data_IF_186518937528
#
_entry.id   IF_186518937528
#
_cell.length_a   1.000
_cell.length_b   1.000
_cell.length_c   1.000
_cell.angle_alpha   90.00
_cell.angle_beta   90.00
_cell.angle_gamma   90.00
#
_symmetry.space_group_name_H-M   'P 1'
#
loop_
_entity.id
_entity.type
_entity.pdbx_description
1 polymer ?
#
# COMPACT_ATOMS: atom_id res chain seq x y z
N UNK A 1 -16.62 -30.00 -6.18
CA UNK A 1 -15.50 -28.36 -6.38
C UNK A 1 -16.44 -27.62 -7.09
N UNK A 2 -16.53 -27.92 -7.97
CA UNK A 2 -17.04 -27.15 -9.53
C UNK A 2 -19.14 -26.75 -9.07
N UNK A 3 -19.22 -27.69 -8.86
CA UNK A 3 -21.08 -27.67 -8.93
C UNK A 3 -21.31 -27.02 -7.30
N UNK A 4 -20.14 -27.07 -6.21
CA UNK A 4 -20.56 -26.12 -5.15
C UNK A 4 -20.42 -24.78 -5.42
N UNK A 5 -19.32 -24.37 -6.30
CA UNK A 5 -19.21 -23.18 -6.95
C UNK A 5 -20.74 -22.33 -7.58
N UNK A 6 -20.83 -23.58 -8.63
CA UNK A 6 -22.00 -22.86 -9.27
C UNK A 6 -23.07 -22.60 -8.23
N UNK A 7 -23.76 -23.77 -7.86
CA UNK A 7 -24.75 -23.74 -6.62
C UNK A 7 -24.56 -22.20 -5.54
N UNK A 8 -23.69 -22.22 -5.71
CA UNK A 8 -23.38 -20.87 -4.38
C UNK A 8 -22.91 -19.73 -5.11
N UNK A 9 -22.95 -19.27 -6.60
CA UNK A 9 -22.06 -18.80 -7.09
C UNK A 9 -22.63 -16.91 -6.54
N UNK A 10 -23.57 -16.76 -6.33
CA UNK A 10 -24.53 -15.21 -6.38
C UNK A 10 -23.83 -14.82 -4.87
N UNK A 11 -24.11 -15.63 -3.81
CA UNK A 11 -23.44 -15.68 -2.52
C UNK A 11 -22.16 -15.51 -2.56
N UNK A 12 -21.23 -16.01 -3.48
CA UNK A 12 -19.72 -15.83 -3.17
C UNK A 12 -19.36 -14.61 -3.88
N UNK A 13 -19.95 -14.22 -4.66
CA UNK A 13 -19.68 -13.21 -5.83
C UNK A 13 -20.25 -11.80 -4.52
N UNK A 14 -21.57 -11.75 -3.88
CA UNK A 14 -21.61 -10.66 -3.26
C UNK A 14 -20.91 -10.54 -2.35
N UNK A 15 -20.58 -12.29 -1.24
CA UNK A 15 -19.40 -11.95 -0.06
C UNK A 15 -17.66 -11.42 -0.57
N UNK A 16 -17.48 -12.04 -1.53
CA UNK A 16 -16.09 -11.08 -1.85
C UNK A 16 -16.37 -9.72 -2.55
N UNK A 17 -17.30 -9.51 -3.09
CA UNK A 17 -17.91 -7.26 -3.24
C UNK A 17 -17.70 -7.11 -2.04
N UNK A 18 -18.31 -7.78 -0.88
CA UNK A 18 -19.01 -6.72 0.57
C UNK A 18 -17.45 -6.80 0.99
N UNK A 19 -16.38 -7.74 1.00
CA UNK A 19 -15.11 -7.67 1.22
C UNK A 19 -14.44 -6.88 1.10
N UNK A 20 -14.25 -6.97 -0.39
CA UNK A 20 -13.67 -5.72 -1.35
C UNK A 20 -14.12 -4.32 -0.66
N UNK A 21 -14.98 -4.11 -0.42
CA UNK A 21 -15.43 -2.65 -0.34
C UNK A 21 -15.22 -2.30 1.11
N UNK A 22 -15.11 -3.29 2.26
CA UNK A 22 -14.83 -3.27 3.25
C UNK A 22 -12.97 -2.94 3.55
N UNK A 23 -12.67 -3.78 2.94
CA UNK A 23 -11.01 -3.51 2.87
C UNK A 23 -10.84 -2.18 2.14
N UNK A 24 -11.32 -2.05 1.03
CA UNK A 24 -11.04 -0.50 0.62
C UNK A 24 -11.40 0.55 1.35
N UNK A 25 -12.26 0.07 2.13
CA UNK A 25 -12.69 1.42 3.30
C UNK A 25 -11.41 1.73 4.41
N UNK A 26 -11.13 0.38 5.17
CA UNK A 26 -10.18 0.31 5.99
C UNK A 26 -8.52 0.69 5.40
N UNK A 27 -8.01 0.38 4.18
CA UNK A 27 -7.29 0.74 3.03
C UNK A 27 -7.32 2.72 3.74
N UNK A 28 -8.77 3.13 2.99
CA UNK A 28 -8.46 4.48 2.95
C UNK A 28 -8.50 5.12 3.89
N UNK A 29 -8.96 4.39 4.93
CA UNK A 29 -8.83 5.21 6.86
C UNK A 29 -6.90 5.28 7.01
N UNK A 30 -6.49 4.08 6.86
CA UNK A 30 -5.14 4.01 7.35
C UNK A 30 -4.55 5.01 6.29
N UNK A 31 -4.66 5.24 4.91
CA UNK A 31 -3.70 6.20 4.36
C UNK A 31 -4.05 7.70 4.67
N UNK A 32 -5.41 7.79 4.91
CA UNK A 32 -5.70 9.26 5.10
C UNK A 32 -5.70 9.74 6.22
N UNK A 33 -5.74 8.83 7.96
CA UNK A 33 -5.75 9.35 8.86
C UNK A 33 -4.67 8.91 9.42
N UNK A 34 -4.09 7.75 9.27
CA UNK A 34 -2.33 7.11 10.27
C UNK A 34 -1.76 8.11 9.21
N UNK A 35 -1.29 7.04 8.00
CA UNK A 35 -0.32 7.73 6.80
C UNK A 35 -0.24 8.83 6.62
N UNK A 36 -1.36 9.58 6.21
CA UNK A 36 -1.01 11.23 6.11
C UNK A 36 -0.61 11.92 6.92
N UNK A 37 -0.66 11.69 7.95
CA UNK A 37 -0.04 12.50 9.49
C UNK A 37 1.47 12.06 9.69
N UNK A 38 1.62 10.61 9.90
CA UNK A 38 3.21 9.84 10.03
C UNK A 38 3.80 10.36 8.28
N UNK A 39 3.41 10.38 7.37
CA UNK A 39 3.64 10.93 6.33
C UNK A 39 4.71 12.88 6.49
N UNK A 40 3.79 13.11 6.73
CA UNK A 40 4.35 14.88 6.83
C UNK A 40 5.58 14.63 7.82
N UNK A 41 5.68 14.15 8.79
CA UNK A 41 6.65 13.93 9.47
C UNK A 41 7.43 12.95 9.36
N UNK A 42 7.37 11.74 9.06
CA UNK A 42 8.89 11.11 8.18
C UNK A 42 9.33 11.91 7.01
N UNK A 43 8.09 13.09 5.99
CA UNK A 43 9.41 13.83 4.61
C UNK A 43 10.07 14.58 5.50
N UNK A 44 9.64 15.23 6.78
CA UNK A 44 10.21 16.14 7.03
C UNK A 44 11.93 16.01 7.62
N UNK A 45 11.70 14.65 8.69
CA UNK A 45 12.63 14.10 9.39
C UNK A 45 13.58 13.46 8.31
N UNK A 46 13.16 12.96 6.70
CA UNK A 46 13.87 12.61 5.68
C UNK A 46 14.75 13.82 5.31
N UNK A 47 13.88 15.01 4.66
CA UNK A 47 14.70 16.12 4.49
C UNK A 47 15.55 16.86 5.25
N UNK A 48 15.10 16.99 6.31
CA UNK A 48 15.74 17.38 7.07
C UNK A 48 17.50 16.83 7.14
N UNK A 49 17.68 15.33 6.69
CA UNK A 49 18.77 14.45 7.06
C UNK A 49 19.09 14.55 5.64
N UNK A 50 18.69 14.68 4.61
CA UNK A 50 19.43 14.03 3.20
C UNK A 50 19.12 15.39 1.90
N UNK A 51 18.02 16.24 2.33
CA UNK A 51 18.35 17.56 1.65
C UNK A 51 16.92 17.38 0.80
N UNK A 52 16.48 16.10 0.75
CA UNK A 52 15.21 16.33 -0.92
C UNK A 52 14.88 15.12 -0.44
N UNK A 53 13.39 14.53 -1.08
CA UNK A 53 12.93 13.14 -1.04
C UNK A 53 13.36 12.47 -2.38
N UNK A 54 13.29 11.25 -2.13
CA UNK A 54 13.66 10.30 -3.83
C UNK A 54 12.91 10.79 -4.89
N UNK A 55 12.96 10.73 -6.06
CA UNK A 55 12.57 11.41 -7.08
C UNK A 55 11.11 10.81 -7.30
N UNK A 56 10.73 10.09 -7.20
CA UNK A 56 9.48 9.56 -7.37
C UNK A 56 8.71 10.22 -6.81
N UNK A 57 8.96 10.00 -5.56
CA UNK A 57 8.01 10.65 -4.09
C UNK A 57 8.19 12.18 -4.38
N UNK A 58 8.87 12.48 -4.56
CA UNK A 58 9.10 14.21 -4.68
C UNK A 58 8.46 14.54 -5.71
N UNK A 59 7.74 14.11 -6.89
CA UNK A 59 6.80 14.30 -7.75
C UNK A 59 5.67 13.95 -7.69
N UNK A 60 5.38 12.84 -6.98
CA UNK A 60 4.16 12.25 -6.20
C UNK A 60 3.64 13.10 -4.86
N UNK A 61 4.35 14.21 -4.69
CA UNK A 61 4.07 14.71 -2.89
C UNK A 61 2.78 15.53 -2.84
N UNK A 62 2.39 15.56 -3.75
CA UNK A 62 0.52 16.34 -3.93
C UNK A 62 -0.68 15.21 -4.26
N UNK A 63 0.33 13.80 -4.25
CA UNK A 63 -0.79 12.76 -4.52
C UNK A 63 -1.43 12.67 -3.36
N UNK A 64 -2.92 11.54 -3.55
CA UNK A 64 -3.60 11.29 -2.64
C UNK A 64 -4.45 10.25 -2.94
N UNK A 65 -5.08 9.03 -2.11
CA UNK A 65 -4.95 7.70 -2.50
C UNK A 65 -6.46 8.47 -3.24
N UNK A 66 -7.07 9.15 -2.38
CA UNK A 66 -8.92 9.02 -3.37
C UNK A 66 -8.52 9.56 -4.81
N UNK A 67 -7.92 10.99 -4.86
CA UNK A 67 -7.69 11.80 -5.75
C UNK A 67 -6.99 11.65 -7.23
N UNK A 68 -5.65 10.51 -6.15
CA UNK A 68 -4.89 10.00 -7.63
C UNK A 68 -4.03 8.72 -7.36
N UNK A 69 -4.35 7.88 -7.13
CA UNK A 69 -4.56 6.40 -5.94
C UNK A 69 -2.90 6.00 -6.67
N UNK A 70 -2.81 5.91 -8.10
CA UNK A 70 -1.29 5.79 -8.96
C UNK A 70 -0.12 6.46 -8.35
N UNK A 71 -0.41 7.91 -8.48
CA UNK A 71 0.77 8.52 -7.42
C UNK A 71 0.51 8.93 -6.24
N UNK A 72 -0.26 8.44 -5.52
CA UNK A 72 -0.15 8.25 -4.25
C UNK A 72 0.86 7.07 -3.67
N UNK A 73 0.56 6.32 -4.45
CA UNK A 73 1.65 5.16 -4.17
C UNK A 73 3.31 5.47 -4.79
N UNK A 74 3.55 5.91 -5.66
CA UNK A 74 4.58 6.71 -5.81
C UNK A 74 4.85 7.39 -4.85
N UNK A 75 3.79 7.97 -4.15
CA UNK A 75 4.65 9.19 -3.13
C UNK A 75 4.99 8.51 -2.03
N UNK A 76 4.34 7.37 -1.75
CA UNK A 76 4.72 7.14 0.18
C UNK A 76 5.40 5.38 -0.25
N UNK A 77 5.84 5.21 -1.67
CA UNK A 77 6.69 4.05 -2.47
C UNK A 77 8.61 4.28 -1.72
N UNK A 78 8.86 5.25 -1.27
CA UNK A 78 10.50 5.55 -0.71
C UNK A 78 10.12 5.02 0.92
N UNK A 79 8.72 4.79 1.45
CA UNK A 79 8.24 4.59 2.88
C UNK A 79 8.62 3.54 2.83
N UNK A 80 7.48 2.97 1.99
CA UNK A 80 6.49 1.23 2.25
C UNK A 80 7.75 -0.02 1.20
N UNK A 81 8.58 0.53 0.53
CA UNK A 81 9.29 0.07 0.19
C UNK A 81 10.93 -0.38 0.69
N UNK A 82 11.15 0.61 1.70
CA UNK A 82 11.94 0.58 2.14
C UNK A 82 11.64 -0.74 3.19
N UNK A 83 10.33 -0.63 3.60
CA UNK A 83 9.87 -1.01 5.21
C UNK A 83 9.69 -3.22 4.59
N UNK A 84 9.32 -2.84 3.04
CA UNK A 84 8.72 -4.29 3.20
C UNK A 84 9.82 -5.48 2.19
N UNK A 85 10.55 -4.00 1.31
CA UNK A 85 11.17 -4.87 0.11
C UNK A 85 13.12 -5.15 0.48
N UNK A 86 13.75 -5.73 -0.02
CA UNK A 86 15.12 -5.36 -0.06
C UNK A 86 15.70 -4.29 -0.31
N UNK A 87 16.67 -4.15 -0.34
CA UNK A 87 17.32 -2.69 -0.60
C UNK A 87 17.67 -3.50 -2.45
N UNK A 88 17.84 -2.14 -3.52
CA UNK A 88 18.07 -2.01 -4.63
C UNK A 88 16.97 -3.04 -5.49
N UNK A 89 16.02 -2.83 -4.85
CA UNK A 89 14.83 -3.52 -5.79
C UNK A 89 14.39 -2.15 -6.74
N UNK A 90 13.77 -2.70 -7.82
CA UNK A 90 12.76 -0.94 -8.63
C UNK A 90 12.18 -0.29 -7.85
N UNK A 91 11.04 -1.16 -6.76
CA UNK A 91 10.80 -0.09 -5.72
C UNK A 91 11.45 0.70 -4.86
N UNK A 92 12.73 0.56 -4.55
CA UNK A 92 13.87 1.21 -3.81
C UNK A 92 15.03 1.60 -4.15
N UNK A 93 15.28 1.71 -5.89
CA UNK A 93 16.45 1.89 -6.76
C UNK A 93 17.13 3.32 -6.61
N UNK A 94 16.07 4.13 -6.38
CA UNK A 94 16.61 5.10 -6.83
C UNK A 94 16.65 6.27 -4.90
N UNK A 95 16.86 5.18 -3.92
CA UNK A 95 17.39 5.18 -2.36
C UNK A 95 19.01 4.81 -2.20
N UNK A 96 19.61 5.55 -1.52
CA UNK A 96 21.16 5.27 -1.16
C UNK A 96 20.89 4.25 -0.16
N UNK A 97 21.63 3.83 0.61
CA UNK A 97 21.47 2.22 1.46
C UNK A 97 21.37 2.95 2.55
N UNK A 98 21.93 4.09 2.65
CA UNK A 98 21.74 5.16 4.05
C UNK A 98 20.73 5.18 4.28
N UNK A 99 19.70 6.50 3.11
CA UNK A 99 18.37 6.85 2.83
C UNK A 99 17.33 5.62 3.06
N UNK A 100 17.60 4.17 2.70
CA UNK A 100 16.68 2.97 3.37
C UNK A 100 16.67 2.62 4.24
N UNK A 101 18.28 2.40 5.22
CA UNK A 101 18.38 2.16 6.32
C UNK A 101 17.93 3.08 7.06
N UNK A 102 17.94 4.56 6.68
CA UNK A 102 17.13 5.49 7.62
C UNK A 102 15.91 5.21 7.90
N UNK A 103 14.69 4.84 6.83
CA UNK A 103 13.45 4.75 7.02
C UNK A 103 13.26 3.34 7.70
N UNK A 104 14.20 2.44 7.70
CA UNK A 104 13.99 1.19 8.65
C UNK A 104 14.33 0.99 10.04
N UNK A 105 14.92 2.19 10.14
CA UNK A 105 15.27 2.60 12.03
C UNK A 105 14.09 3.82 12.04
N UNK A 106 13.21 4.08 11.87
CA UNK A 106 12.30 4.84 12.51
C UNK A 106 11.54 4.76 13.33
N UNK A 107 10.81 5.07 14.38
CA UNK A 107 9.97 4.33 15.48
C UNK A 107 8.84 3.93 14.82
N UNK A 108 8.51 2.67 15.68
CA UNK A 108 7.33 2.09 15.29
C UNK A 108 6.31 2.57 15.01
N UNK A 109 5.77 3.69 15.58
CA UNK A 109 4.77 4.28 15.42
C UNK A 109 4.47 4.93 14.12
N UNK A 110 5.44 5.38 13.77
CA UNK A 110 5.27 6.24 12.29
C UNK A 110 5.12 5.24 10.93
N UNK A 111 5.54 3.90 11.29
CA UNK A 111 5.88 3.28 10.11
C UNK A 111 4.99 2.18 9.72
N UNK A 112 3.92 1.55 11.53
CA UNK A 112 3.51 0.04 11.28
C UNK A 112 2.08 0.57 10.63
N UNK A 113 1.72 1.86 10.32
CA UNK A 113 0.21 2.37 9.39
C UNK A 113 0.78 1.97 7.91
N UNK A 114 2.32 2.08 7.21
CA UNK A 114 2.38 1.90 6.02
C UNK A 114 2.79 0.34 5.85
N UNK A 115 3.07 -0.38 7.05
CA UNK A 115 3.34 -2.00 6.53
C UNK A 115 1.91 -2.44 6.78
N UNK A 116 0.57 -2.15 7.65
CA UNK A 116 -0.65 -2.25 7.09
C UNK A 116 -1.83 -1.99 6.26
N UNK A 117 -1.07 -0.96 5.82
CA UNK A 117 -1.77 -0.69 4.25
C UNK A 117 -1.17 -1.23 3.19
N UNK A 118 0.28 -2.04 3.55
CA UNK A 118 0.38 -2.51 2.59
C UNK A 118 0.33 -3.79 2.54
N UNK A 119 0.05 -4.57 3.63
CA UNK A 119 -0.45 -5.63 4.06
C UNK A 119 -2.29 -5.93 3.99
N UNK A 120 -3.19 -5.03 3.64
CA UNK A 120 -4.17 -5.11 3.36
C UNK A 120 -4.68 -4.82 1.45
N UNK A 121 -3.73 -4.07 1.42
CA UNK A 121 -3.97 -4.03 -0.86
C UNK A 121 -3.46 -5.61 -0.73
N UNK A 122 -1.96 -6.33 -0.48
CA UNK A 122 -1.82 -7.31 -0.84
C UNK A 122 -2.77 -8.41 -0.75
N UNK A 123 -3.87 -8.22 0.51
CA UNK A 123 -5.22 -9.28 0.65
C UNK A 123 -6.15 -9.07 0.13
N UNK A 124 -6.24 -7.65 -0.58
CA UNK A 124 -7.03 -7.25 -1.87
C UNK A 124 -6.80 -7.77 -3.10
N UNK A 125 -5.80 -7.55 -3.17
CA UNK A 125 -5.22 -8.55 -4.34
C UNK A 125 -5.56 -9.94 -4.28
N UNK A 126 -4.97 -10.61 -3.03
CA UNK A 126 -5.81 -12.42 -3.05
C UNK A 126 -7.26 -12.59 -3.42
N UNK A 127 -8.29 -11.48 -2.78
CA UNK A 127 -9.64 -11.45 -3.12
C UNK A 127 -9.82 -10.95 -4.21
N UNK A 128 -9.42 -10.57 -4.98
CA UNK A 128 -9.75 -10.11 -6.65
C UNK A 128 -8.98 -11.48 -7.83
N UNK A 129 -8.14 -12.15 -7.22
CA UNK A 129 -7.72 -13.34 -7.38
C UNK A 129 -8.44 -14.47 -7.37
N UNK A 130 -8.93 -14.26 -6.46
CA UNK A 130 -10.33 -15.35 -5.84
C UNK A 130 -11.47 -15.36 -6.46
N UNK A 131 -11.59 -14.19 -6.82
CA UNK A 131 -12.93 -13.56 -7.96
C UNK A 131 -12.50 -14.44 -9.16
N UNK A 132 -11.43 -13.90 -9.70
CA UNK A 132 -11.03 -14.28 -11.20
C UNK A 132 -10.94 -15.57 -11.59
N UNK A 133 -10.50 -16.26 -9.87
CA UNK A 133 -10.93 -18.18 -10.39
C UNK A 133 -11.87 -18.59 -10.63
N UNK A 134 -12.88 -17.61 -9.34
CA UNK A 134 -14.49 -18.74 -9.62
C UNK A 134 -15.27 -18.00 -11.09
N UNK A 135 -15.09 -17.04 -11.73
CA UNK A 135 -15.23 -16.39 -12.93
C UNK A 135 -14.87 -17.38 -13.90
N UNK A 136 -13.52 -18.24 -13.82
CA UNK A 136 -13.07 -18.72 -15.06
C UNK A 136 -13.52 -20.29 -14.44
N UNK A 137 -14.36 -20.69 -13.45
CA UNK A 137 -14.48 -22.32 -13.22
C UNK A 137 -16.02 -22.46 -13.55
N UNK A 138 -16.89 -21.39 -13.31
CA UNK A 138 -18.35 -21.01 -13.12
C UNK A 138 -19.04 -20.93 -14.65
#
# INVERSE_FOLDING_TARGET
MKNYLIENYTNLMFLIGVSCAFLLLVIIFISYVINGYNYKIIVKLYEDKFGSLPQTARLARGASLIGTPAAYHAKVEFIMGSLIFPYNRVINHDMSIESYNYIRKLPAHLTTGFKIEAALWFAEIILIMALMLIEFIV
#
